data_IF_315929486536
#
_entry.id   IF_315929486536
#
_cell.length_a   1.000
_cell.length_b   1.000
_cell.length_c   1.000
_cell.angle_alpha   90.00
_cell.angle_beta   90.00
_cell.angle_gamma   90.00
#
_symmetry.space_group_name_H-M   'P 1'
#
loop_
_entity.id
_entity.type
_entity.pdbx_description
1 polymer ?
#
# COMPACT_ATOMS: atom_id res chain seq x y z
N UNK A 1 47.43 -10.39 3.42
CA UNK A 1 46.14 -10.40 4.84
C UNK A 1 44.79 -10.55 3.99
N UNK A 2 44.55 -12.01 3.89
CA UNK A 2 42.95 -11.98 3.36
C UNK A 2 42.24 -11.43 4.89
N UNK A 3 41.11 -10.49 4.25
CA UNK A 3 40.03 -10.12 5.30
C UNK A 3 39.17 -10.99 5.01
N UNK A 4 39.41 -11.82 5.63
CA UNK A 4 38.21 -12.91 5.90
C UNK A 4 36.80 -12.57 6.07
N UNK A 5 35.62 -12.08 5.01
CA UNK A 5 34.78 -11.26 5.79
C UNK A 5 33.71 -12.15 6.94
N UNK A 6 33.58 -11.53 7.68
CA UNK A 6 32.58 -12.91 8.34
C UNK A 6 31.36 -13.47 8.06
N UNK A 7 31.96 -14.80 8.47
CA UNK A 7 30.86 -15.55 7.89
C UNK A 7 29.42 -15.82 8.37
N UNK A 8 28.83 -15.46 7.67
CA UNK A 8 27.44 -15.08 8.11
C UNK A 8 26.33 -16.29 8.38
N UNK A 9 26.84 -16.68 9.59
CA UNK A 9 25.56 -17.61 9.98
C UNK A 9 24.69 -17.90 9.40
N UNK A 10 24.25 -19.13 8.58
CA UNK A 10 23.08 -19.13 8.02
C UNK A 10 21.95 -19.77 8.89
N UNK A 11 20.92 -19.31 9.44
CA UNK A 11 20.32 -19.22 10.58
C UNK A 11 18.69 -18.89 10.34
N UNK A 12 17.74 -19.52 11.00
CA UNK A 12 16.61 -19.16 10.77
C UNK A 12 16.26 -19.05 12.54
N UNK A 13 15.69 -17.89 13.38
CA UNK A 13 15.48 -18.29 14.10
C UNK A 13 14.77 -19.19 15.13
N UNK A 14 15.35 -19.62 16.27
CA UNK A 14 14.43 -21.22 16.39
C UNK A 14 13.21 -20.56 17.79
N UNK A 15 12.38 -19.65 16.80
CA UNK A 15 10.88 -19.29 18.28
C UNK A 15 9.59 -19.51 17.67
N UNK A 16 9.31 -19.82 18.12
CA UNK A 16 7.72 -19.96 17.58
C UNK A 16 6.80 -18.83 17.59
N UNK A 17 5.72 -18.87 16.64
CA UNK A 17 5.10 -17.60 16.16
C UNK A 17 4.59 -17.45 17.58
N UNK A 18 3.91 -18.06 18.17
CA UNK A 18 3.43 -17.67 19.89
C UNK A 18 4.76 -16.69 20.45
N UNK A 19 5.93 -17.13 20.46
CA UNK A 19 7.02 -16.17 21.37
C UNK A 19 7.38 -15.10 20.61
N UNK A 20 7.30 -15.10 19.08
CA UNK A 20 7.51 -13.99 18.61
C UNK A 20 6.60 -12.79 18.71
N UNK A 21 5.44 -13.21 18.55
CA UNK A 21 4.17 -12.49 19.09
C UNK A 21 4.28 -11.85 20.46
N UNK A 22 4.38 -12.72 21.00
CA UNK A 22 4.85 -12.22 22.69
C UNK A 22 6.00 -11.30 22.71
N UNK A 23 7.26 -11.27 22.32
CA UNK A 23 7.82 -9.95 22.16
C UNK A 23 7.72 -9.01 21.24
N UNK A 24 7.41 -8.74 20.19
CA UNK A 24 6.85 -8.45 19.37
C UNK A 24 5.99 -7.23 19.80
N UNK A 25 5.09 -7.69 20.77
CA UNK A 25 3.98 -6.92 22.24
C UNK A 25 4.44 -6.47 22.72
N UNK A 26 5.95 -6.51 23.31
CA UNK A 26 6.46 -5.88 24.34
C UNK A 26 7.67 -4.49 23.82
N UNK A 27 7.82 -4.71 22.43
CA UNK A 27 8.66 -3.75 22.04
C UNK A 27 8.40 -2.09 22.04
N UNK A 28 7.32 -2.25 22.33
CA UNK A 28 6.80 -0.45 22.63
C UNK A 28 7.47 -0.17 23.75
N UNK A 29 7.42 -0.66 24.23
CA UNK A 29 7.82 -0.22 26.02
C UNK A 29 9.41 -0.62 26.02
N UNK A 30 10.40 -0.45 24.48
CA UNK A 30 11.95 -0.67 25.02
C UNK A 30 12.30 0.94 24.72
N UNK A 31 13.45 1.21 25.57
CA UNK A 31 14.36 2.41 25.34
C UNK A 31 14.66 2.52 24.04
N UNK A 32 14.35 3.75 23.98
CA UNK A 32 14.96 5.00 22.01
C UNK A 32 16.61 5.55 22.64
N UNK A 33 17.48 5.01 21.87
CA UNK A 33 18.81 5.55 21.72
C UNK A 33 18.59 7.07 21.46
N UNK A 34 19.42 8.15 22.48
CA UNK A 34 19.94 9.47 22.13
C UNK A 34 20.81 9.58 20.79
N UNK A 35 20.25 9.91 20.10
CA UNK A 35 21.59 10.23 18.70
C UNK A 35 21.18 9.03 17.82
N UNK A 36 22.21 8.46 16.76
CA UNK A 36 22.54 7.01 16.10
C UNK A 36 22.70 5.88 16.71
N UNK A 37 23.14 5.73 18.13
CA UNK A 37 23.49 4.74 18.29
C UNK A 37 22.79 3.19 18.47
N UNK A 38 22.79 1.98 18.16
CA UNK A 38 22.01 0.69 18.08
C UNK A 38 22.03 0.45 19.83
N UNK A 39 21.11 0.24 20.49
CA UNK A 39 20.38 -0.35 21.49
C UNK A 39 20.71 -1.81 21.52
N UNK A 40 21.02 -2.36 21.92
CA UNK A 40 20.50 -4.25 22.09
C UNK A 40 20.09 -4.76 22.97
N UNK A 41 18.86 -5.48 22.95
CA UNK A 41 18.03 -6.27 23.67
C UNK A 41 17.18 -7.24 23.51
N UNK A 42 17.44 -8.23 24.99
CA UNK A 42 17.04 -9.92 24.79
C UNK A 42 15.43 -9.99 25.70
N UNK A 43 14.55 -10.27 25.08
CA UNK A 43 13.17 -10.59 25.39
C UNK A 43 13.10 -12.17 25.35
N UNK A 44 12.50 -12.64 26.12
CA UNK A 44 12.19 -14.41 25.99
C UNK A 44 13.34 -14.85 25.67
N UNK A 45 14.35 -14.49 25.23
CA UNK A 45 15.75 -15.02 24.29
C UNK A 45 16.01 -14.83 22.95
N UNK A 46 15.26 -14.02 22.95
CA UNK A 46 15.14 -13.42 21.36
C UNK A 46 16.12 -12.30 21.51
N UNK A 47 16.55 -11.78 20.69
CA UNK A 47 17.69 -10.93 21.12
C UNK A 47 17.07 -9.74 19.32
N UNK A 48 17.53 -8.80 19.60
CA UNK A 48 17.00 -7.60 18.90
C UNK A 48 17.84 -6.43 19.11
N UNK A 49 17.13 -5.51 18.36
CA UNK A 49 18.42 -4.22 18.32
C UNK A 49 17.27 -2.95 17.98
N UNK A 50 17.43 -1.72 18.86
CA UNK A 50 16.47 -0.10 19.08
C UNK A 50 17.41 0.89 18.03
N UNK A 51 16.94 1.29 16.78
CA UNK A 51 17.60 2.37 16.69
C UNK A 51 16.61 3.72 16.64
N UNK A 52 17.30 4.97 15.86
CA UNK A 52 16.15 5.82 16.48
C UNK A 52 14.55 5.97 15.43
N UNK A 53 14.54 4.43 14.43
CA UNK A 53 13.59 4.91 13.42
C UNK A 53 12.69 3.66 14.24
N UNK A 54 13.50 2.47 14.72
CA UNK A 54 12.43 1.48 14.98
C UNK A 54 13.20 0.77 15.96
N UNK A 55 12.37 -0.51 16.81
CA UNK A 55 12.67 -1.35 17.23
C UNK A 55 12.84 -2.67 16.35
N UNK A 56 13.73 -3.40 15.82
CA UNK A 56 13.82 -4.92 15.26
C UNK A 56 14.19 -5.93 15.59
N UNK A 57 13.63 -7.28 15.09
CA UNK A 57 14.02 -8.30 15.29
C UNK A 57 14.23 -9.33 14.17
N UNK A 58 15.87 -9.38 14.04
CA UNK A 58 15.80 -10.11 12.87
C UNK A 58 15.30 -11.63 13.09
N UNK A 59 15.11 -11.93 12.15
CA UNK A 59 14.02 -13.81 11.56
C UNK A 59 14.71 -14.79 11.07
N UNK A 60 15.35 -14.32 10.32
CA UNK A 60 16.23 -15.00 9.57
C UNK A 60 17.29 -14.27 8.27
N UNK A 61 18.74 -14.96 8.46
CA UNK A 61 19.69 -15.00 7.67
C UNK A 61 20.18 -16.19 6.81
N UNK A 62 19.75 -16.18 5.87
CA UNK A 62 19.76 -17.85 5.14
C UNK A 62 19.80 -18.08 3.71
N UNK A 63 20.70 -19.00 3.33
CA UNK A 63 20.35 -19.47 1.71
C UNK A 63 19.29 -20.17 1.55
N UNK A 64 18.20 -20.84 2.66
CA UNK A 64 17.11 -21.60 2.38
C UNK A 64 15.75 -20.50 2.37
N UNK A 65 15.63 -20.00 1.16
CA UNK A 65 14.01 -19.34 1.24
C UNK A 65 12.86 -19.83 1.33
N UNK A 66 12.65 -21.47 1.12
CA UNK A 66 11.86 -22.10 1.48
C UNK A 66 11.29 -21.92 3.17
N UNK A 67 12.47 -22.34 3.54
CA UNK A 67 12.65 -22.38 5.00
C UNK A 67 11.89 -21.02 5.74
N UNK A 68 12.66 -20.01 5.55
CA UNK A 68 12.03 -18.43 5.15
C UNK A 68 10.65 -18.63 5.40
N UNK A 69 10.25 -18.94 4.24
CA UNK A 69 8.45 -19.30 3.91
C UNK A 69 7.86 -19.86 4.81
N UNK A 70 8.30 -20.76 4.71
CA UNK A 70 7.38 -21.65 5.43
C UNK A 70 7.51 -21.26 7.21
N UNK A 71 8.59 -20.89 7.65
CA UNK A 71 8.37 -19.99 9.07
C UNK A 71 7.73 -18.88 8.82
N UNK A 72 7.68 -18.15 8.08
CA UNK A 72 7.20 -16.78 8.54
C UNK A 72 5.46 -17.09 7.82
N UNK A 73 4.96 -18.20 7.43
CA UNK A 73 3.58 -18.36 6.91
C UNK A 73 2.73 -18.39 8.37
N UNK A 74 2.92 -19.33 9.43
CA UNK A 74 2.27 -19.56 10.52
C UNK A 74 2.34 -17.80 11.60
N UNK A 75 3.85 -17.57 11.05
CA UNK A 75 4.07 -16.05 11.97
C UNK A 75 2.29 -15.29 11.25
N UNK A 76 2.54 -14.83 9.90
CA UNK A 76 1.37 -13.84 9.68
C UNK A 76 0.06 -14.21 9.96
N UNK A 77 -0.16 -15.95 10.06
CA UNK A 77 -1.74 -16.07 10.46
C UNK A 77 -1.92 -16.40 11.87
N UNK A 78 -0.85 -15.95 12.34
CA UNK A 78 -1.03 -15.80 13.78
C UNK A 78 -1.29 -13.83 14.27
N UNK A 79 -0.47 -13.11 13.27
CA UNK A 79 -0.68 -11.74 13.70
C UNK A 79 -2.05 -11.31 12.31
N UNK A 80 -2.49 -12.00 11.85
CA UNK A 80 -3.68 -11.47 10.77
C UNK A 80 -4.99 -11.86 12.11
N UNK A 81 -4.81 -12.74 12.84
CA UNK A 81 -5.73 -13.08 14.13
C UNK A 81 -5.87 -12.46 15.22
N UNK A 82 -4.45 -11.93 15.43
CA UNK A 82 -4.08 -11.22 16.70
C UNK A 82 -4.47 -9.38 16.43
N UNK A 83 -3.84 -8.92 15.19
CA UNK A 83 -3.85 -7.18 15.00
C UNK A 83 -4.97 -7.04 13.86
N UNK A 84 -5.72 -8.43 13.51
CA UNK A 84 -6.74 -7.89 11.70
C UNK A 84 -6.55 -7.67 10.78
N UNK A 85 -6.80 -6.51 10.30
CA UNK A 85 -6.62 -5.96 9.29
C UNK A 85 -4.70 -6.00 8.84
N UNK A 86 -4.56 -6.17 7.39
CA UNK A 86 -3.01 -6.62 7.14
C UNK A 86 -3.11 -5.10 5.87
N UNK A 87 -1.95 -4.66 6.27
CA UNK A 87 -1.57 -3.40 5.59
C UNK A 87 -0.49 -3.96 4.46
N UNK A 88 -0.26 -3.49 3.02
CA UNK A 88 0.57 -3.50 2.45
C UNK A 88 1.63 -2.09 2.37
N UNK A 89 2.67 -2.47 2.25
CA UNK A 89 3.89 -1.40 1.90
C UNK A 89 4.63 -1.31 1.06
N UNK A 90 4.88 -0.54 0.13
CA UNK A 90 5.52 -0.71 -1.17
C UNK A 90 6.86 -0.16 -1.18
N UNK A 91 7.80 -0.35 -0.53
CA UNK A 91 9.30 0.05 -0.32
C UNK A 91 9.77 0.59 -1.22
N UNK A 92 9.98 0.18 -2.44
CA UNK A 92 10.09 0.81 -3.52
C UNK A 92 9.85 1.70 -4.26
N UNK A 93 8.47 2.46 -3.87
CA UNK A 93 7.75 3.79 -3.88
C UNK A 93 8.61 5.10 -3.04
N UNK A 94 9.07 4.75 -2.35
CA UNK A 94 9.74 5.93 -1.18
C UNK A 94 11.45 6.07 -1.07
N UNK A 95 11.42 6.57 -2.20
CA UNK A 95 12.76 6.77 -2.40
C UNK A 95 14.06 7.83 -2.31
N UNK A 96 13.34 8.62 -0.92
CA UNK A 96 13.77 9.78 -0.57
C UNK A 96 15.55 9.74 0.13
N UNK A 97 16.36 10.50 -0.09
CA UNK A 97 17.32 10.04 1.03
C UNK A 97 17.87 11.41 1.34
N UNK A 98 19.29 11.50 1.68
CA UNK A 98 19.76 12.72 2.90
C UNK A 98 19.79 14.22 1.56
N UNK A 99 20.11 13.57 0.68
CA UNK A 99 20.08 14.88 -0.43
C UNK A 99 18.66 15.20 -0.65
N UNK A 100 17.41 14.75 -0.64
CA UNK A 100 16.21 14.85 -0.99
C UNK A 100 15.30 16.31 -0.04
N UNK A 101 15.51 17.31 -0.65
CA UNK A 101 14.92 18.45 -0.24
C UNK A 101 14.07 18.22 1.02
N UNK A 102 14.55 18.74 2.31
CA UNK A 102 13.37 18.63 3.48
C UNK A 102 11.78 18.18 3.34
N UNK A 103 11.88 19.63 2.28
CA UNK A 103 10.07 20.05 2.26
C UNK A 103 9.76 18.48 1.19
N UNK A 104 10.17 18.39 0.14
CA UNK A 104 9.83 17.35 -0.15
C UNK A 104 9.84 16.06 0.33
N UNK A 105 10.38 15.63 1.27
CA UNK A 105 10.59 14.35 1.98
C UNK A 105 9.93 13.37 2.63
N UNK A 106 8.73 12.33 2.06
CA UNK A 106 8.27 11.59 2.18
C UNK A 106 8.89 10.88 3.40
N UNK A 107 8.41 11.12 4.77
CA UNK A 107 8.48 10.18 6.19
C UNK A 107 8.99 8.88 5.82
N UNK A 108 7.98 8.29 5.13
CA UNK A 108 7.93 6.69 4.49
C UNK A 108 9.14 6.07 4.03
N UNK A 109 9.78 6.85 3.39
CA UNK A 109 11.30 7.12 2.79
C UNK A 109 12.19 6.02 3.87
N UNK A 110 11.96 6.91 4.79
CA UNK A 110 13.23 6.22 6.11
C UNK A 110 12.60 4.63 6.12
N UNK A 111 11.83 4.25 6.89
CA UNK A 111 11.38 2.62 6.58
C UNK A 111 11.44 2.07 5.92
N UNK A 112 11.03 2.39 4.28
CA UNK A 112 11.63 2.14 2.95
C UNK A 112 13.06 1.77 2.92
N UNK A 113 13.73 2.90 3.11
CA UNK A 113 15.48 2.79 3.05
C UNK A 113 15.63 1.65 3.92
N UNK A 114 15.38 1.27 5.20
CA UNK A 114 15.86 -0.04 5.78
C UNK A 114 14.99 -1.52 5.21
N UNK A 115 13.91 -1.51 4.72
CA UNK A 115 13.44 -2.63 4.26
C UNK A 115 14.39 -3.36 2.59
N UNK A 116 14.49 -2.14 1.94
CA UNK A 116 15.30 -2.16 0.93
C UNK A 116 16.47 -2.17 1.34
N UNK A 117 17.89 -1.86 2.20
CA UNK A 117 18.84 -2.41 2.72
C UNK A 117 18.81 -3.90 3.27
N UNK A 118 17.61 -4.30 3.11
CA UNK A 118 17.71 -6.33 3.37
C UNK A 118 17.03 -6.69 2.27
N UNK A 119 16.93 -6.08 1.73
CA UNK A 119 16.76 -7.22 -0.12
C UNK A 119 15.31 -6.74 -0.17
N UNK A 120 14.49 -6.82 0.65
CA UNK A 120 12.80 -6.63 0.33
C UNK A 120 12.38 -5.13 -0.42
N UNK A 121 11.47 -5.67 -1.12
CA UNK A 121 10.46 -4.13 -2.35
C UNK A 121 9.13 -4.07 -1.48
N UNK A 122 8.69 -5.04 -0.69
CA UNK A 122 7.92 -4.50 -0.21
C UNK A 122 7.53 -5.43 1.34
N UNK A 123 6.43 -4.51 1.97
CA UNK A 123 6.48 -5.09 3.29
C UNK A 123 5.13 -5.31 3.72
N UNK A 124 4.41 -5.61 4.66
CA UNK A 124 3.61 -6.04 5.71
C UNK A 124 3.25 -5.76 6.55
N UNK A 125 2.11 -4.81 7.09
CA UNK A 125 1.90 -4.54 8.31
C UNK A 125 0.42 -4.52 8.71
N UNK A 126 0.75 -3.99 10.37
CA UNK A 126 -0.51 -3.98 11.28
C UNK A 126 -0.47 -3.30 12.35
N UNK A 127 -1.40 -2.54 12.51
CA UNK A 127 -2.05 -1.67 13.66
C UNK A 127 -1.53 -2.59 14.96
N UNK A 128 -0.64 -1.84 15.81
CA UNK A 128 -0.53 -2.27 17.39
C UNK A 128 -0.37 -0.21 18.36
N UNK A 129 -1.66 -0.08 18.61
CA UNK A 129 -1.64 0.57 18.90
C UNK A 129 -1.49 2.14 18.37
N UNK A 130 -0.16 3.05 18.86
CA UNK A 130 0.42 4.11 18.32
C UNK A 130 1.51 4.00 17.36
N UNK A 131 1.78 2.43 17.57
CA UNK A 131 2.59 1.80 16.76
C UNK A 131 2.25 0.76 15.61
N UNK A 132 3.64 0.88 14.65
CA UNK A 132 2.94 -0.34 13.44
C UNK A 132 3.69 -1.46 13.65
N UNK A 133 3.54 -2.93 13.54
CA UNK A 133 4.56 -4.03 13.13
C UNK A 133 4.39 -4.06 11.72
N UNK A 134 5.80 -4.07 11.26
CA UNK A 134 6.20 -4.65 9.98
C UNK A 134 6.92 -5.25 9.83
N UNK A 135 6.47 -6.37 9.19
CA UNK A 135 7.25 -7.72 8.53
C UNK A 135 7.68 -8.16 6.84
N UNK A 136 8.89 -8.20 6.74
CA UNK A 136 9.49 -8.38 5.59
C UNK A 136 10.20 -9.28 4.98
N UNK A 137 10.24 -9.43 3.98
CA UNK A 137 11.36 -11.29 3.75
C UNK A 137 11.97 -10.47 2.22
N UNK A 138 12.98 -10.52 2.33
CA UNK A 138 14.00 -10.04 1.05
C UNK A 138 14.82 -11.09 0.74
N UNK A 139 15.77 -10.50 -0.53
CA UNK A 139 16.71 -11.38 -0.96
C UNK A 139 17.80 -10.68 -1.43
N UNK A 140 19.20 -10.71 -0.85
CA UNK A 140 19.87 -10.17 -1.09
C UNK A 140 21.14 -10.55 -2.36
N UNK A 141 20.96 -10.12 -3.13
CA UNK A 141 21.76 -10.89 -4.74
C UNK A 141 23.59 -11.01 -4.23
N UNK A 142 23.88 -10.21 -3.38
CA UNK A 142 25.21 -9.86 -3.11
C UNK A 142 25.72 -10.96 -2.29
N UNK A 143 24.89 -11.14 -1.40
CA UNK A 143 25.50 -12.44 -0.26
C UNK A 143 24.57 -13.74 -0.53
N UNK A 144 23.40 -13.57 -1.30
CA UNK A 144 22.78 -14.54 -1.79
C UNK A 144 21.53 -15.43 -0.46
N UNK A 145 21.38 -14.35 0.02
CA UNK A 145 20.89 -14.71 1.46
C UNK A 145 19.23 -14.07 1.11
N UNK A 146 18.02 -15.08 1.59
CA UNK A 146 17.13 -14.59 2.26
C UNK A 146 17.43 -13.78 3.56
N UNK A 147 16.87 -12.61 3.34
CA UNK A 147 16.40 -11.99 4.98
C UNK A 147 15.49 -11.54 5.21
N UNK A 148 15.33 -12.38 6.56
CA UNK A 148 13.67 -11.53 7.12
C UNK A 148 13.72 -11.01 8.22
N UNK A 149 12.97 -10.01 8.97
CA UNK A 149 12.62 -9.39 10.33
C UNK A 149 11.67 -9.04 10.34
N UNK A 150 11.34 -8.75 11.67
CA UNK A 150 10.04 -7.70 11.64
C UNK A 150 10.85 -6.48 12.89
N UNK A 151 9.85 -5.63 12.49
CA UNK A 151 10.23 -3.89 13.03
C UNK A 151 8.38 -3.47 13.47
N UNK A 152 8.70 -3.49 14.57
CA UNK A 152 7.95 -1.97 15.42
C UNK A 152 8.54 -0.97 15.20
N UNK A 153 7.51 0.31 14.61
CA UNK A 153 8.02 1.74 14.45
C UNK A 153 6.66 2.40 14.68
N UNK A 154 6.37 3.80 15.19
CA UNK A 154 5.66 4.20 15.02
C UNK A 154 4.44 4.44 13.76
N UNK A 155 3.35 4.18 14.13
CA UNK A 155 2.58 4.35 13.08
C UNK A 155 2.69 5.30 11.77
N UNK A 156 2.81 6.62 12.36
CA UNK A 156 2.68 7.55 11.39
C UNK A 156 3.92 7.66 10.25
N UNK A 157 5.03 6.70 10.55
CA UNK A 157 5.98 6.92 10.22
C UNK A 157 5.40 5.35 8.38
N UNK A 158 4.17 4.93 8.85
CA UNK A 158 3.64 4.22 7.51
C UNK A 158 2.71 4.69 7.08
N UNK A 159 1.46 5.39 7.64
CA UNK A 159 0.58 6.56 7.17
C UNK A 159 0.89 7.92 7.24
N UNK A 160 -0.06 8.04 5.92
CA UNK A 160 0.55 9.56 5.54
C UNK A 160 -0.73 10.69 6.59
N UNK A 161 0.11 11.02 7.57
CA UNK A 161 -0.75 11.96 8.48
C UNK A 161 0.41 12.40 9.37
N UNK A 162 0.78 13.64 9.42
CA UNK A 162 1.65 14.99 9.91
C UNK A 162 1.90 14.69 10.97
N UNK A 163 3.11 14.38 11.02
CA UNK A 163 4.06 13.95 12.72
C UNK A 163 3.61 15.57 13.07
N UNK A 164 4.36 15.98 14.29
CA UNK A 164 4.18 17.18 14.77
C UNK A 164 4.42 18.60 14.61
N UNK A 165 6.39 18.07 14.07
CA UNK A 165 6.60 18.86 13.42
C UNK A 165 6.61 19.24 11.65
N UNK A 166 5.87 17.85 11.28
CA UNK A 166 4.95 18.31 9.82
C UNK A 166 4.08 19.25 9.65
N UNK A 167 3.26 18.77 11.13
CA UNK A 167 2.12 19.97 11.94
C UNK A 167 2.40 21.20 11.43
N UNK A 168 3.50 21.60 12.37
CA UNK A 168 4.31 22.96 12.64
C UNK A 168 4.30 23.81 11.51
N UNK A 169 5.39 22.76 10.64
CA UNK A 169 5.48 23.79 8.84
C UNK A 169 4.25 23.69 8.37
N UNK A 170 3.09 22.80 8.32
CA UNK A 170 1.60 23.37 7.34
C UNK A 170 0.75 24.05 8.41
N UNK A 171 1.28 24.20 9.66
CA UNK A 171 0.56 25.56 10.42
C UNK A 171 1.22 26.46 9.95
N UNK A 172 2.47 26.78 9.79
CA UNK A 172 3.26 27.95 8.90
C UNK A 172 2.88 27.83 7.51
N UNK A 173 2.13 27.03 6.85
CA UNK A 173 1.50 27.12 5.43
C UNK A 173 0.29 27.62 5.49
N UNK A 174 -0.50 27.36 6.34
CA UNK A 174 -1.96 27.50 6.61
C UNK A 174 -2.38 29.06 5.97
N UNK A 175 -1.95 29.45 6.68
CA UNK A 175 -1.29 31.35 6.39
C UNK A 175 -1.47 31.39 4.61
N UNK A 176 -1.21 30.66 4.05
CA UNK A 176 -1.35 31.37 2.64
C UNK A 176 -1.96 29.11 1.66
N UNK A 177 -3.24 30.11 1.09
CA UNK A 177 -4.08 29.20 0.08
C UNK A 177 -3.31 27.51 -0.08
N UNK A 178 -4.20 26.50 0.37
CA UNK A 178 -3.88 24.85 0.25
C UNK A 178 -4.15 24.55 -0.80
N UNK A 179 -3.25 23.72 -1.58
CA UNK A 179 -3.73 23.29 -2.52
C UNK A 179 -4.25 21.37 -2.60
N UNK A 180 -5.12 21.37 -1.97
CA UNK A 180 -5.47 19.85 -1.45
C UNK A 180 -7.16 19.22 -2.57
N UNK A 181 -6.92 18.46 -2.35
CA UNK A 181 -8.22 17.45 -3.37
C UNK A 181 -8.90 18.11 -2.83
N UNK A 182 -9.30 18.12 -1.59
CA UNK A 182 -10.85 18.86 -0.98
C UNK A 182 -10.74 20.20 -1.12
N UNK A 183 -9.72 21.35 -1.73
CA UNK A 183 -9.78 22.90 -1.55
C UNK A 183 -10.02 22.52 -3.45
N UNK A 184 -9.61 22.06 -4.08
CA UNK A 184 -10.09 21.89 -5.40
C UNK A 184 -11.27 20.97 -5.88
N UNK A 185 -11.78 20.65 -4.60
CA UNK A 185 -13.70 20.03 -4.74
C UNK A 185 -14.01 21.19 -4.75
N UNK A 186 -13.34 21.93 -3.75
CA UNK A 186 -14.51 23.09 -3.29
C UNK A 186 -14.39 24.70 -3.75
N UNK A 187 -13.40 24.69 -4.99
CA UNK A 187 -13.06 25.88 -5.46
C UNK A 187 -13.93 26.77 -6.76
N UNK A 188 -14.89 26.57 -7.16
CA UNK A 188 -16.09 26.32 -8.41
C UNK A 188 -15.00 26.44 -9.75
N UNK A 189 -13.54 25.92 -9.54
CA UNK A 189 -13.17 25.89 -10.53
C UNK A 189 -12.85 24.45 -11.25
N UNK A 190 -13.56 23.94 -12.97
CA UNK A 190 -13.68 23.06 -13.27
C UNK A 190 -12.72 22.35 -13.82
N UNK A 191 -11.60 22.73 -14.04
CA UNK A 191 -10.33 22.21 -14.03
C UNK A 191 -9.73 21.61 -13.17
N UNK A 192 -9.62 22.20 -11.74
CA UNK A 192 -9.19 21.76 -10.65
C UNK A 192 -10.06 20.41 -9.99
N UNK A 193 -11.28 20.80 -10.23
CA UNK A 193 -12.49 19.41 -9.99
C UNK A 193 -12.38 18.35 -11.00
N UNK A 194 -12.05 18.69 -11.81
CA UNK A 194 -11.49 17.74 -13.10
C UNK A 194 -10.17 16.73 -12.21
N UNK A 195 -9.18 17.40 -12.58
CA UNK A 195 -7.96 16.74 -11.91
C UNK A 195 -8.14 16.11 -10.65
N UNK A 196 -8.96 16.40 -9.72
CA UNK A 196 -9.82 15.77 -8.58
C UNK A 196 -10.65 14.64 -8.53
N UNK A 197 -11.39 14.60 -9.53
CA UNK A 197 -12.07 13.68 -10.04
C UNK A 197 -11.33 11.98 -10.20
N UNK A 198 -10.05 12.37 -11.47
CA UNK A 198 -9.34 11.44 -11.89
C UNK A 198 -8.71 11.23 -10.17
N UNK A 199 -8.25 12.05 -10.09
CA UNK A 199 -7.66 11.60 -8.34
C UNK A 199 -8.07 10.69 -7.84
N UNK A 200 -9.53 10.42 -7.41
CA UNK A 200 -10.30 9.83 -6.36
C UNK A 200 -10.76 8.29 -7.39
N UNK A 201 -10.71 8.63 -8.70
CA UNK A 201 -10.53 7.26 -9.55
C UNK A 201 -9.38 5.99 -9.40
N UNK A 202 -8.56 7.04 -9.52
CA UNK A 202 -7.26 6.45 -9.61
C UNK A 202 -6.45 5.91 -8.66
N UNK A 203 -7.01 6.20 -7.42
CA UNK A 203 -6.90 5.91 -5.76
C UNK A 203 -7.46 5.07 -4.93
N UNK A 204 -6.73 4.06 -4.15
CA UNK A 204 -7.27 2.93 -3.34
C UNK A 204 -6.74 3.38 -1.50
N UNK A 205 -6.23 4.61 -1.66
CA UNK A 205 -5.25 5.22 -0.75
C UNK A 205 -6.40 5.80 0.29
N UNK A 206 -6.80 4.99 1.55
CA UNK A 206 -7.64 5.24 2.78
C UNK A 206 -7.55 6.82 3.19
N UNK A 207 -6.29 7.64 3.14
CA UNK A 207 -5.91 9.06 3.10
C UNK A 207 -6.66 9.77 2.55
N UNK A 208 -6.24 9.59 1.24
CA UNK A 208 -7.14 10.28 0.36
C UNK A 208 -8.40 10.18 0.26
N UNK A 209 -9.04 8.95 0.39
CA UNK A 209 -10.16 9.11 0.59
C UNK A 209 -11.25 9.32 1.63
N UNK A 210 -10.66 9.21 2.67
CA UNK A 210 -11.40 9.06 3.81
C UNK A 210 -11.83 10.68 4.48
N UNK A 211 -10.91 11.83 4.21
CA UNK A 211 -11.63 13.09 4.31
C UNK A 211 -12.46 13.68 3.45
N UNK A 212 -12.18 13.38 2.16
CA UNK A 212 -13.52 13.24 1.11
C UNK A 212 -14.67 12.74 1.08
N UNK A 213 -14.54 11.59 1.92
CA UNK A 213 -15.39 10.65 2.06
C UNK A 213 -16.25 11.35 3.10
N UNK A 214 -15.71 11.78 4.03
CA UNK A 214 -16.74 12.64 5.21
C UNK A 214 -17.23 13.91 4.60
N UNK A 215 -16.71 14.54 3.83
CA UNK A 215 -17.68 15.48 3.36
C UNK A 215 -18.25 15.37 1.81
N UNK A 216 -18.64 14.28 1.50
CA UNK A 216 -19.14 13.72 0.29
C UNK A 216 -20.37 14.76 -0.21
N UNK A 217 -21.13 14.84 0.65
CA UNK A 217 -22.57 16.35 0.93
C UNK A 217 -21.61 17.43 0.22
N UNK A 218 -20.66 17.89 1.04
CA UNK A 218 -20.56 18.97 0.57
C UNK A 218 -19.58 19.04 -0.69
N UNK A 219 -18.73 18.14 -1.16
CA UNK A 219 -18.47 18.61 -2.39
C UNK A 219 -19.85 18.09 -3.56
N UNK A 220 -20.40 17.41 -3.70
CA UNK A 220 -21.70 17.32 -4.00
C UNK A 220 -22.20 18.20 -4.03
N UNK A 221 -22.44 19.01 -3.22
CA UNK A 221 -23.18 20.25 -3.53
C UNK A 221 -22.22 21.69 -4.03
N UNK A 222 -21.22 21.58 -3.72
CA UNK A 222 -20.23 22.75 -4.46
C UNK A 222 -19.78 22.56 -5.91
N UNK A 223 -20.01 21.32 -6.36
CA UNK A 223 -19.91 20.86 -8.01
C UNK A 223 -20.78 20.63 -8.74
N UNK A 224 -22.25 20.62 -7.99
CA UNK A 224 -23.45 19.85 -8.96
C UNK A 224 -23.93 20.89 -9.86
N UNK A 225 -23.43 22.42 -9.52
CA UNK A 225 -23.84 23.25 -10.29
C UNK A 225 -23.25 23.89 -10.98
N UNK A 226 -22.02 23.20 -11.50
CA UNK A 226 -20.65 23.70 -12.07
C UNK A 226 -20.84 22.32 -13.35
N UNK A 227 -20.86 23.92 -14.36
CA UNK A 227 -20.71 22.96 -16.02
C UNK A 227 -19.38 22.36 -16.34
N UNK A 228 -19.54 21.10 -16.02
CA UNK A 228 -18.25 20.08 -15.95
C UNK A 228 -17.55 19.76 -17.16
N UNK A 229 -18.82 20.09 -18.38
CA UNK A 229 -18.49 19.71 -20.01
C UNK A 229 -18.12 18.43 -20.25
N UNK A 230 -17.48 18.43 -21.20
CA UNK A 230 -17.33 16.44 -21.94
C UNK A 230 -18.05 16.37 -23.30
N UNK A 231 -16.81 16.58 -24.21
CA UNK A 231 -17.53 15.95 -25.94
C UNK A 231 -17.22 15.43 -26.17
N UNK A 232 -16.98 14.06 -25.47
CA UNK A 232 -17.06 12.96 -26.08
C UNK A 232 -17.68 11.82 -24.96
N UNK A 233 -16.98 12.17 -23.53
CA UNK A 233 -17.55 11.54 -22.62
C UNK A 233 -18.20 12.29 -21.24
N UNK A 234 -19.40 12.28 -20.68
CA UNK A 234 -19.61 13.49 -19.89
C UNK A 234 -18.87 13.46 -18.84
N UNK A 235 -18.35 14.64 -18.43
CA UNK A 235 -17.13 14.61 -17.24
C UNK A 235 -18.35 14.96 -15.96
N UNK A 236 -19.23 14.83 -15.97
CA UNK A 236 -20.40 14.75 -14.97
C UNK A 236 -20.39 13.43 -14.75
N UNK A 237 -20.87 12.42 -15.37
CA UNK A 237 -20.77 10.77 -15.20
C UNK A 237 -19.07 10.32 -14.36
N UNK A 238 -18.00 10.84 -14.96
CA UNK A 238 -16.83 11.10 -14.46
C UNK A 238 -16.68 11.59 -12.50
N UNK A 239 -17.71 12.50 -12.33
CA UNK A 239 -17.97 13.27 -10.90
C UNK A 239 -18.47 12.24 -10.25
N UNK A 240 -19.70 11.72 -10.27
CA UNK A 240 -20.96 10.83 -10.36
C UNK A 240 -19.92 9.76 -9.82
N UNK A 241 -19.20 8.89 -10.54
CA UNK A 241 -18.45 8.17 -10.16
C UNK A 241 -17.56 7.88 -9.25
N UNK A 242 -16.66 9.08 -9.15
CA UNK A 242 -15.78 9.45 -7.87
C UNK A 242 -16.55 9.90 -6.88
N UNK A 243 -17.71 9.80 -6.79
CA UNK A 243 -18.16 10.33 -5.74
C UNK A 243 -18.97 8.60 -4.90
N UNK A 244 -19.51 8.33 -6.12
CA UNK A 244 -19.34 6.67 -6.11
C UNK A 244 -18.57 5.69 -5.24
N UNK A 245 -17.40 6.17 -5.59
CA UNK A 245 -16.01 5.58 -5.10
C UNK A 245 -15.96 5.99 -3.65
N UNK A 246 -16.54 7.11 -3.19
CA UNK A 246 -16.34 7.77 -1.92
C UNK A 246 -17.65 6.85 -0.95
N UNK A 247 -18.61 6.66 -1.62
CA UNK A 247 -19.38 6.10 -1.04
C UNK A 247 -19.38 4.59 -0.48
N UNK A 248 -18.73 3.60 -1.62
CA UNK A 248 -18.17 2.20 -1.56
C UNK A 248 -16.95 2.44 -0.02
N UNK A 249 -15.98 3.36 -0.21
CA UNK A 249 -15.40 3.76 1.16
C UNK A 249 -15.70 3.87 2.05
N UNK A 250 -16.78 4.80 1.92
CA UNK A 250 -17.49 4.95 3.75
C UNK A 250 -18.04 3.76 4.16
N UNK A 251 -19.11 3.14 2.95
CA UNK A 251 -19.83 1.77 3.44
C UNK A 251 -18.75 0.59 3.50
N UNK A 252 -17.33 1.05 3.84
CA UNK A 252 -16.40 0.12 3.82
C UNK A 252 -16.47 -1.40 2.62
N UNK A 253 -16.72 -0.69 1.45
CA UNK A 253 -17.06 -1.85 0.45
C UNK A 253 -16.02 -1.96 -0.79
N UNK A 254 -15.37 -2.73 -1.13
CA UNK A 254 -14.24 -2.90 -2.11
C UNK A 254 -14.35 -1.94 -2.57
N UNK A 255 -13.35 -1.42 -3.23
CA UNK A 255 -13.83 -0.29 -4.22
C UNK A 255 -13.77 -0.72 -5.54
N UNK A 256 -13.27 -2.37 -5.81
CA UNK A 256 -13.51 -2.92 -6.91
C UNK A 256 -14.97 -2.80 -7.68
N UNK A 257 -16.15 -3.32 -6.72
CA UNK A 257 -17.40 -2.66 -6.97
C UNK A 257 -17.87 -1.64 -7.84
N UNK A 258 -16.80 -0.77 -7.68
CA UNK A 258 -17.52 0.62 -8.84
C UNK A 258 -17.01 0.20 -10.10
N UNK A 259 -16.03 -0.82 -10.41
CA UNK A 259 -15.54 -1.40 -12.18
C UNK A 259 -16.74 -1.60 -12.87
N UNK A 260 -17.62 -2.22 -12.65
CA UNK A 260 -18.82 -2.15 -13.62
C UNK A 260 -19.42 -0.93 -14.23
N UNK A 261 -19.61 -0.24 -13.36
CA UNK A 261 -20.51 0.83 -13.66
C UNK A 261 -19.35 1.95 -14.44
N UNK A 262 -17.98 1.81 -14.66
CA UNK A 262 -16.99 2.88 -15.25
C UNK A 262 -16.33 2.47 -16.42
N UNK A 263 -15.98 2.50 -17.23
CA UNK A 263 -15.79 2.50 -18.47
C UNK A 263 -13.74 2.82 -18.97
N UNK A 264 -13.75 3.89 -18.18
CA UNK A 264 -12.33 4.07 -17.89
C UNK A 264 -11.14 3.12 -16.95
N UNK A 265 -11.55 1.97 -16.64
CA UNK A 265 -10.56 1.30 -15.91
C UNK A 265 -9.87 0.03 -16.60
N UNK A 266 -8.55 0.58 -17.44
CA UNK A 266 -7.89 -0.21 -17.94
C UNK A 266 -7.12 -1.06 -17.16
N UNK A 267 -7.35 -2.39 -17.08
CA UNK A 267 -6.78 -3.67 -16.41
C UNK A 267 -5.13 -2.89 -16.25
N UNK A 268 -4.47 -2.90 -17.64
CA UNK A 268 -2.96 -2.64 -17.23
C UNK A 268 -2.93 -1.67 -16.12
N UNK A 269 -3.12 -0.69 -16.19
CA UNK A 269 -3.05 0.70 -15.41
C UNK A 269 -3.55 0.20 -14.25
N UNK A 270 -4.65 -1.06 -14.00
CA UNK A 270 -5.05 -1.44 -12.22
C UNK A 270 -4.40 -2.43 -11.90
N UNK A 271 -3.31 -2.88 -12.62
CA UNK A 271 -2.07 -4.04 -12.16
C UNK A 271 -1.06 -3.17 -12.03
N UNK A 272 -0.75 -2.35 -12.83
CA UNK A 272 0.77 -1.12 -12.50
C UNK A 272 0.17 -0.65 -11.48
N UNK A 273 -1.13 -0.42 -11.04
CA UNK A 273 -1.50 0.51 -9.31
C UNK A 273 -1.45 -0.39 -8.38
N UNK A 274 -1.49 -1.69 -8.52
CA UNK A 274 -1.69 -2.91 -7.43
C UNK A 274 -2.87 -3.17 -7.01
N UNK A 275 -3.80 -2.68 -7.70
CA UNK A 275 -5.39 -2.80 -7.48
C UNK A 275 -5.13 -4.15 -8.04
N UNK A 276 -5.49 -4.91 -9.14
CA UNK A 276 -5.82 -5.77 -9.57
C UNK A 276 -4.77 -6.90 -10.04
N UNK A 277 -5.22 -8.05 -10.62
CA UNK A 277 -3.80 -8.83 -10.96
C UNK A 277 -4.46 -9.53 -12.33
N UNK A 278 -3.41 -9.49 -13.36
CA UNK A 278 -4.00 -10.31 -14.76
C UNK A 278 -3.81 -11.58 -14.60
N UNK A 279 -4.97 -12.41 -14.96
CA UNK A 279 -4.86 -13.81 -15.18
C UNK A 279 -4.72 -14.76 -16.39
N UNK A 280 -5.01 -13.87 -16.85
CA UNK A 280 -5.00 -14.97 -18.72
C UNK A 280 -6.10 -13.97 -19.09
N UNK A 281 -6.11 -14.74 -20.67
CA UNK A 281 -7.12 -14.14 -21.62
C UNK A 281 -7.80 -14.90 -22.04
N UNK A 282 -9.16 -14.87 -22.21
CA UNK A 282 -10.28 -15.63 -22.84
C UNK A 282 -10.49 -15.30 -24.25
N UNK A 283 -10.60 -16.36 -25.22
CA UNK A 283 -11.22 -16.00 -26.74
C UNK A 283 -12.35 -15.13 -26.52
N UNK A 284 -12.84 -14.09 -27.55
CA UNK A 284 -14.02 -13.93 -27.69
C UNK A 284 -14.24 -13.85 -29.20
N UNK A 285 -14.98 -14.32 -29.44
CA UNK A 285 -15.27 -14.52 -31.33
C UNK A 285 -15.93 -13.18 -31.53
N UNK A 286 -16.70 -12.35 -31.17
CA UNK A 286 -16.87 -11.27 -30.94
C UNK A 286 -16.44 -10.02 -31.08
N UNK A 287 -15.04 -9.74 -31.31
CA UNK A 287 -14.31 -8.95 -31.19
C UNK A 287 -12.85 -9.49 -31.40
N UNK A 288 -12.26 -8.35 -31.45
CA UNK A 288 -10.55 -8.20 -31.80
C UNK A 288 -9.60 -8.84 -30.98
N UNK A 289 -10.18 -8.26 -30.04
CA UNK A 289 -9.45 -8.81 -28.63
C UNK A 289 -9.48 -9.98 -27.63
N UNK A 290 -9.35 -10.52 -27.24
CA UNK A 290 -9.50 -11.84 -26.11
C UNK A 290 -10.00 -10.92 -24.93
N UNK A 291 -10.55 -11.28 -24.09
CA UNK A 291 -11.23 -10.41 -22.93
C UNK A 291 -9.94 -10.96 -21.96
N UNK A 292 -9.81 -9.89 -20.83
CA UNK A 292 -9.08 -10.12 -19.83
C UNK A 292 -9.71 -10.43 -18.23
N UNK A 293 -8.97 -11.77 -18.02
CA UNK A 293 -9.66 -12.06 -16.60
C UNK A 293 -8.90 -11.88 -15.84
N UNK A 294 -9.39 -11.17 -15.05
CA UNK A 294 -8.75 -9.78 -13.76
C UNK A 294 -9.37 -9.89 -12.10
N UNK A 295 -8.62 -10.36 -11.38
CA UNK A 295 -8.80 -10.55 -9.65
C UNK A 295 -8.39 -9.64 -9.26
N UNK A 296 -9.49 -8.98 -8.17
CA UNK A 296 -8.94 -7.53 -7.37
C UNK A 296 -8.06 -8.24 -6.45
N UNK A 297 -6.97 -6.99 -6.20
CA UNK A 297 -5.91 -7.43 -4.43
C UNK A 297 -6.55 -7.29 -3.34
N UNK A 298 -7.60 -6.76 -3.36
CA UNK A 298 -8.37 -6.49 -2.33
C UNK A 298 -9.26 -7.29 -1.16
N UNK A 299 -10.06 -7.73 -2.39
CA UNK A 299 -11.56 -8.85 -2.06
C UNK A 299 -11.36 -9.68 -2.88
N UNK A 300 -10.70 -10.37 -3.71
CA UNK A 300 -10.51 -11.32 -4.69
C UNK A 300 -11.55 -11.41 -5.68
N UNK A 301 -12.22 -10.90 -5.90
CA UNK A 301 -13.36 -10.53 -6.91
C UNK A 301 -12.84 -10.56 -8.07
N UNK A 302 -13.57 -11.96 -8.98
CA UNK A 302 -12.85 -11.99 -10.32
C UNK A 302 -13.63 -10.88 -11.16
N UNK A 303 -13.07 -10.30 -12.63
CA UNK A 303 -13.59 -9.69 -13.76
C UNK A 303 -13.56 -10.60 -14.88
N UNK A 304 -14.44 -10.49 -15.62
CA UNK A 304 -14.00 -11.13 -17.61
C UNK A 304 -14.12 -9.52 -17.97
N UNK A 305 -13.22 -8.76 -18.36
CA UNK A 305 -13.15 -7.69 -18.83
C UNK A 305 -13.35 -7.28 -20.63
N UNK A 306 -13.58 -6.92 -21.09
CA UNK A 306 -14.14 -6.95 -22.30
C UNK A 306 -13.41 -5.33 -23.06
N UNK A 307 -12.78 -5.23 -23.96
CA UNK A 307 -12.01 -4.28 -24.48
C UNK A 307 -13.00 -3.63 -25.98
N UNK A 308 -13.54 -2.64 -25.69
CA UNK A 308 -13.89 -2.25 -26.93
C UNK A 308 -12.98 -0.44 -27.30
N UNK A 309 -12.96 -0.21 -28.57
CA UNK A 309 -12.77 1.27 -29.31
C UNK A 309 -13.90 1.50 -30.05
N UNK A 310 -14.00 2.61 -29.98
CA UNK A 310 -15.37 3.46 -30.90
C UNK A 310 -14.04 4.92 -31.33
N UNK A 311 -14.45 5.70 -30.35
CA UNK A 311 -14.43 6.80 -30.31
C UNK A 311 -12.73 7.38 -29.29
N UNK A 312 -12.62 6.24 -28.46
CA UNK A 312 -11.98 5.90 -27.67
C UNK A 312 -11.89 4.54 -27.06
N UNK A 313 -10.32 4.36 -26.48
CA UNK A 313 -10.80 3.24 -26.01
C UNK A 313 -11.60 2.81 -24.80
N UNK A 314 -12.55 1.70 -24.28
CA UNK A 314 -13.15 1.65 -23.02
C UNK A 314 -13.12 0.14 -22.86
N UNK A 315 -13.55 -0.29 -21.42
CA UNK A 315 -13.26 -1.68 -20.98
C UNK A 315 -14.36 -1.90 -19.99
N UNK A 316 -15.35 -2.72 -20.54
CA UNK A 316 -16.46 -3.38 -19.76
C UNK A 316 -16.05 -4.69 -18.50
N UNK A 317 -16.29 -3.63 -17.65
CA UNK A 317 -16.21 -5.21 -16.32
C UNK A 317 -17.37 -5.88 -15.89
N UNK A 318 -17.28 -7.15 -16.47
CA UNK A 318 -18.44 -7.85 -15.60
C UNK A 318 -17.78 -8.90 -14.44
N UNK A 319 -18.13 -9.11 -13.47
CA UNK A 319 -17.88 -10.19 -12.57
C UNK A 319 -18.29 -11.51 -12.73
N UNK A 320 -17.39 -12.15 -12.63
CA UNK A 320 -17.43 -13.73 -12.77
C UNK A 320 -17.56 -14.47 -11.17
N UNK A 321 -18.46 -15.54 -10.88
CA UNK A 321 -18.37 -16.24 -10.12
C UNK A 321 -16.86 -17.14 -9.47
N UNK A 322 -16.07 -17.79 -10.54
CA UNK A 322 -15.14 -18.70 -10.44
C UNK A 322 -13.91 -18.13 -11.38
N UNK A 323 -12.85 -18.51 -11.41
CA UNK A 323 -12.17 -18.79 -12.19
C UNK A 323 -12.40 -19.57 -13.63
N UNK A 324 -12.06 -19.43 -14.94
CA UNK A 324 -12.34 -20.44 -16.00
C UNK A 324 -11.98 -21.38 -15.59
N UNK A 325 -12.07 -22.08 -16.17
CA UNK A 325 -11.20 -23.98 -16.06
C UNK A 325 -9.84 -23.87 -16.96
N UNK A 326 -10.01 -23.38 -18.38
CA UNK A 326 -9.09 -22.93 -19.29
C UNK A 326 -7.96 -22.16 -18.24
N UNK A 327 -7.88 -21.53 -17.42
CA UNK A 327 -6.35 -21.00 -16.26
C UNK A 327 -6.32 -21.54 -15.23
N UNK A 328 -6.99 -22.69 -14.92
CA UNK A 328 -6.60 -23.85 -13.42
C UNK A 328 -5.09 -24.22 -14.08
N UNK A 329 -4.48 -24.20 -13.16
CA UNK A 329 -3.16 -25.40 -13.21
C UNK A 329 -3.48 -26.78 -13.46
N UNK A 330 -3.06 -27.33 -14.10
CA UNK A 330 -3.15 -29.01 -14.79
C UNK A 330 -2.92 -29.70 -12.97
#
# INVERSE_FOLDING_TARGET
MSNGSPEHEDEILDASPKQIIAVIEKMPDLPWPQGEEWLEWKIAGIEGHTNFLCHIVPLAATTDGRGVEDFLRPLRKRADKRWRLRHHFDAARFTDDKDTDPRLYDRRSAPAGMIRSLGAKEATWWALGTDAVVLFNGFDPTDRLHKAAVMVIAQDWLTVGRGPEEEALEAARSAEGDGSLLSDFLSGDQSRILSSVWAVIATRDPEVLAPLAKRRLVIYRSANNIELGGALASNEKNFEHALLRLELFDSSKCLCAAYPAFQFYEPEKEETRGHARRLGTLPNDGQWHPDEIVLCRDCGTLFRVERGEYHYPWWKWTRLATVPESLLPE
#
